data_IF_603955351007
#
_entry.id   IF_603955351007
#
_cell.length_a   1.000
_cell.length_b   1.000
_cell.length_c   1.000
_cell.angle_alpha   90.00
_cell.angle_beta   90.00
_cell.angle_gamma   90.00
#
_symmetry.space_group_name_H-M   'P 1'
#
loop_
_entity.id
_entity.type
_entity.pdbx_description
1 polymer ?
#
# COMPACT_ATOMS: atom_id res chain seq x y z
N UNK A 1 10.25 11.47 -2.78
CA UNK A 1 9.20 12.02 -3.20
C UNK A 1 7.89 12.64 -1.54
N UNK A 2 7.66 11.29 -1.37
CA UNK A 2 7.03 11.45 -0.03
C UNK A 2 7.24 11.95 1.18
N UNK A 3 8.34 11.81 1.61
CA UNK A 3 9.02 12.68 2.69
C UNK A 3 8.71 14.17 2.11
N UNK A 4 9.66 14.69 0.79
CA UNK A 4 9.08 15.74 0.87
C UNK A 4 7.98 16.09 1.08
N UNK A 5 7.01 15.82 0.53
CA UNK A 5 5.62 16.60 0.60
C UNK A 5 4.64 16.58 2.04
N UNK A 6 5.50 15.02 2.60
CA UNK A 6 4.99 15.25 4.63
C UNK A 6 5.44 16.31 5.06
N UNK A 7 7.05 16.83 4.63
CA UNK A 7 7.68 17.30 5.46
C UNK A 7 6.93 19.23 5.32
N UNK A 8 6.60 19.17 4.14
CA UNK A 8 6.08 20.39 3.59
C UNK A 8 4.54 20.50 4.04
N UNK A 9 4.23 20.00 4.73
CA UNK A 9 2.54 19.64 5.29
C UNK A 9 2.61 19.17 6.82
N UNK A 10 2.08 17.93 6.96
CA UNK A 10 1.71 17.49 8.60
C UNK A 10 2.88 17.37 9.37
N UNK A 11 3.72 16.94 8.45
CA UNK A 11 5.29 16.32 9.38
C UNK A 11 6.67 17.40 9.36
N UNK A 12 6.23 18.85 9.71
CA UNK A 12 7.31 19.38 9.76
C UNK A 12 7.98 19.32 10.39
N UNK A 13 7.96 19.00 12.31
CA UNK A 13 8.68 19.15 13.14
C UNK A 13 9.20 17.36 13.50
N UNK A 14 8.58 16.15 12.75
CA UNK A 14 9.20 15.17 12.67
C UNK A 14 10.70 15.25 11.99
N UNK A 15 11.62 14.07 12.94
CA UNK A 15 12.90 13.62 12.30
C UNK A 15 12.31 12.50 11.19
N UNK A 16 12.67 12.58 10.04
CA UNK A 16 13.31 11.42 9.26
C UNK A 16 14.33 10.75 8.82
N UNK A 17 14.72 9.60 9.21
CA UNK A 17 15.53 8.57 8.67
C UNK A 17 14.99 8.08 7.47
N UNK A 18 16.35 7.61 6.53
CA UNK A 18 15.80 6.80 5.41
C UNK A 18 16.80 6.19 4.90
N UNK A 19 16.67 5.01 4.92
CA UNK A 19 17.92 3.40 4.43
C UNK A 19 16.75 2.85 3.27
N UNK A 20 17.64 2.89 1.79
CA UNK A 20 16.94 2.48 0.70
C UNK A 20 17.76 1.61 0.04
N UNK A 21 16.98 0.80 -0.36
CA UNK A 21 18.30 -0.16 -0.98
C UNK A 21 18.35 -0.08 -2.37
N UNK A 22 19.42 0.32 -3.55
CA UNK A 22 19.33 0.66 -4.63
C UNK A 22 19.61 -0.28 -5.62
N UNK A 23 19.57 -1.55 -5.26
CA UNK A 23 19.32 -2.56 -6.00
C UNK A 23 17.98 -3.02 -6.41
N UNK A 24 17.16 -2.58 -5.70
CA UNK A 24 15.67 -2.98 -5.53
C UNK A 24 15.26 -2.66 -7.30
N UNK A 25 14.47 -3.81 -8.12
CA UNK A 25 14.22 -3.73 -9.43
C UNK A 25 13.19 -3.00 -9.13
N UNK A 26 12.42 -2.90 -10.40
CA UNK A 26 11.87 -1.89 -10.92
C UNK A 26 9.75 -2.84 -10.51
N UNK A 27 9.27 -1.94 -10.13
CA UNK A 27 7.99 -2.09 -9.67
C UNK A 27 6.52 -1.76 -10.84
N UNK A 28 5.78 -2.39 -11.41
CA UNK A 28 5.09 -1.96 -12.24
C UNK A 28 3.40 -1.61 -11.56
N UNK A 29 3.33 -0.66 -11.45
CA UNK A 29 2.37 0.20 -10.22
C UNK A 29 2.24 1.99 -10.67
N UNK A 30 1.03 1.93 -10.34
CA UNK A 30 0.36 3.19 -10.74
C UNK A 30 1.22 4.02 -9.60
N UNK A 31 1.92 5.10 -9.96
CA UNK A 31 2.51 5.68 -9.42
C UNK A 31 1.93 6.63 -8.46
N UNK A 32 0.12 7.30 -8.54
CA UNK A 32 -0.09 8.25 -7.64
C UNK A 32 -0.69 7.59 -6.80
N UNK A 33 -1.13 5.86 -7.28
CA UNK A 33 -1.76 5.09 -6.25
C UNK A 33 -0.60 4.98 -4.76
N UNK A 34 0.83 4.51 -5.45
CA UNK A 34 1.50 4.27 -4.26
C UNK A 34 2.00 5.77 -3.31
N UNK A 35 2.16 6.77 -4.08
CA UNK A 35 2.11 8.05 -3.36
C UNK A 35 1.28 8.09 -2.20
N UNK A 36 -0.03 8.07 -2.96
CA UNK A 36 -1.30 7.80 -1.74
C UNK A 36 -0.76 6.97 -0.60
N UNK A 37 -0.38 5.22 -1.39
CA UNK A 37 0.11 4.69 0.03
C UNK A 37 0.56 5.09 1.15
N UNK A 38 1.41 5.57 0.59
CA UNK A 38 2.93 5.81 1.40
C UNK A 38 2.59 7.31 2.07
N UNK A 39 2.02 8.65 1.50
CA UNK A 39 1.34 9.59 2.16
C UNK A 39 0.50 9.23 3.53
N UNK A 40 -0.32 8.20 3.12
CA UNK A 40 -1.45 7.47 4.53
C UNK A 40 -0.36 6.91 5.32
N UNK A 41 0.51 6.09 5.14
CA UNK A 41 1.00 5.53 6.09
C UNK A 41 2.05 6.74 6.85
N UNK A 42 2.51 7.19 6.46
CA UNK A 42 3.13 8.58 6.72
C UNK A 42 2.34 9.57 7.97
N UNK A 43 1.61 9.69 7.17
CA UNK A 43 0.19 10.80 8.06
C UNK A 43 0.21 9.71 9.42
N UNK A 44 0.17 8.74 9.46
CA UNK A 44 -0.25 7.76 10.74
C UNK A 44 0.78 7.92 11.37
N UNK A 45 1.84 7.50 11.11
CA UNK A 45 3.19 7.40 11.75
C UNK A 45 3.85 9.00 12.18
N UNK A 46 3.46 10.33 11.33
CA UNK A 46 3.29 11.92 12.07
C UNK A 46 2.75 11.71 13.01
N UNK A 47 1.31 11.27 12.88
CA UNK A 47 0.21 11.72 13.90
C UNK A 47 0.48 11.08 15.13
N UNK A 48 0.62 9.53 15.27
CA UNK A 48 1.38 8.57 16.41
C UNK A 48 2.59 9.27 17.00
N UNK A 49 3.91 10.11 16.29
CA UNK A 49 4.72 10.77 16.89
C UNK A 49 4.58 12.23 17.45
N UNK A 50 3.28 12.58 17.23
CA UNK A 50 3.30 14.25 17.34
C UNK A 50 3.41 14.57 18.68
N UNK A 51 2.80 13.81 19.81
CA UNK A 51 3.10 14.44 21.39
C UNK A 51 4.86 13.72 22.16
N UNK A 52 5.51 13.85 21.10
CA UNK A 52 6.99 13.63 21.71
C UNK A 52 7.93 14.51 20.85
N UNK A 53 7.17 15.51 20.33
CA UNK A 53 8.00 16.78 19.72
C UNK A 53 9.25 16.39 19.15
N UNK A 54 10.34 16.84 19.48
CA UNK A 54 11.29 16.44 18.63
C UNK A 54 12.40 15.20 18.78
N UNK A 55 11.34 14.47 19.59
CA UNK A 55 12.29 13.16 19.77
C UNK A 55 11.36 11.99 18.87
N UNK A 56 10.11 12.72 18.15
CA UNK A 56 9.33 12.03 17.07
C UNK A 56 9.93 11.58 16.05
N UNK A 57 10.50 10.09 15.31
CA UNK A 57 11.27 9.77 13.92
C UNK A 57 10.05 8.77 13.40
N UNK A 58 10.35 8.95 11.97
CA UNK A 58 9.97 8.49 11.19
C UNK A 58 10.67 7.66 10.48
N UNK A 59 11.41 6.49 10.10
CA UNK A 59 11.85 5.77 8.89
C UNK A 59 11.23 5.38 8.14
N UNK A 60 12.26 5.32 6.91
CA UNK A 60 11.55 5.20 5.51
C UNK A 60 12.48 3.77 4.51
N UNK A 61 12.11 2.98 4.72
CA UNK A 61 13.58 2.02 4.27
C UNK A 61 12.94 0.58 3.38
N UNK A 62 13.73 0.29 2.77
CA UNK A 62 13.01 -0.60 1.16
C UNK A 62 14.18 -1.68 1.07
N UNK A 63 13.81 -3.35 0.77
CA UNK A 63 14.80 -4.15 0.75
C UNK A 63 14.27 -4.88 -0.25
N UNK A 64 15.10 -5.86 -0.22
CA UNK A 64 14.95 -7.00 -1.09
C UNK A 64 14.46 -8.09 -0.35
N UNK A 65 13.59 -8.98 -0.31
CA UNK A 65 13.52 -10.23 0.59
C UNK A 65 12.52 -11.48 -0.27
N UNK A 66 13.98 -12.09 -1.04
CA UNK A 66 13.72 -13.01 -2.18
C UNK A 66 13.03 -14.43 -1.93
N UNK A 67 12.82 -14.46 -0.30
CA UNK A 67 11.60 -15.48 0.58
C UNK A 67 10.59 -15.27 0.70
N UNK A 68 9.64 -13.88 0.48
CA UNK A 68 8.48 -13.71 0.96
C UNK A 68 7.43 -14.09 -0.44
N UNK A 69 7.01 -15.41 -0.35
CA UNK A 69 5.79 -15.91 -0.91
C UNK A 69 4.25 -15.82 -0.37
N UNK A 70 3.08 -14.91 -1.13
CA UNK A 70 1.77 -15.14 -1.20
C UNK A 70 0.99 -16.44 -1.49
N UNK A 71 0.39 -17.18 -0.67
CA UNK A 71 -0.57 -18.33 -1.12
C UNK A 71 -1.61 -17.95 -1.50
N UNK A 72 -2.15 -17.78 -3.03
CA UNK A 72 -3.99 -17.15 -3.42
C UNK A 72 -4.52 -18.34 -3.10
N UNK A 73 -6.16 -18.03 -2.37
CA UNK A 73 -6.77 -19.34 -2.17
C UNK A 73 -7.41 -19.60 -3.72
N UNK A 74 -7.79 -20.33 -3.80
CA UNK A 74 -7.83 -21.47 -5.46
C UNK A 74 -6.99 -21.21 -6.42
N UNK A 75 -5.46 -20.57 -6.05
CA UNK A 75 -4.60 -20.53 -6.89
C UNK A 75 -3.53 -21.96 -6.88
N UNK A 76 -2.76 -22.67 -7.29
CA UNK A 76 -1.44 -23.33 -7.17
C UNK A 76 -0.30 -23.18 -7.07
N UNK A 77 -0.75 -21.56 -7.61
CA UNK A 77 0.61 -21.06 -7.84
C UNK A 77 1.19 -19.89 -6.44
N UNK A 78 2.01 -19.91 -6.08
CA UNK A 78 2.45 -18.52 -5.06
C UNK A 78 3.08 -17.84 -5.95
N UNK A 79 2.53 -16.79 -5.52
CA UNK A 79 3.27 -15.33 -5.95
C UNK A 79 4.24 -14.82 -5.18
N UNK A 80 5.42 -14.52 -5.50
CA UNK A 80 6.37 -13.74 -4.75
C UNK A 80 6.39 -12.41 -4.38
N UNK A 81 6.38 -11.79 -3.37
CA UNK A 81 6.65 -10.42 -2.99
C UNK A 81 8.01 -10.26 -2.33
N UNK A 82 8.55 -9.67 -3.06
CA UNK A 82 10.41 -9.77 -2.41
C UNK A 82 10.57 -8.31 -1.99
N UNK A 83 9.89 -7.55 -2.85
CA UNK A 83 10.13 -5.87 -2.54
C UNK A 83 9.36 -5.32 -1.40
N UNK A 84 10.26 -5.09 -0.85
CA UNK A 84 9.79 -4.23 0.96
C UNK A 84 9.88 -3.05 1.02
N UNK A 85 8.93 -2.90 1.09
CA UNK A 85 8.62 -1.44 1.82
C UNK A 85 8.44 -0.61 3.58
N UNK A 86 9.10 -0.05 4.09
CA UNK A 86 8.41 -0.30 5.67
C UNK A 86 8.71 1.61 6.13
N UNK A 87 7.06 1.73 6.78
CA UNK A 87 7.49 3.07 7.21
C UNK A 87 7.84 2.54 8.68
N UNK A 88 8.13 3.04 9.41
CA UNK A 88 8.50 2.96 11.32
C UNK A 88 8.01 4.10 11.86
N UNK A 89 7.80 3.84 12.92
CA UNK A 89 7.84 5.51 13.71
C UNK A 89 8.12 4.86 15.53
N UNK A 90 8.26 6.05 15.89
CA UNK A 90 8.44 5.29 17.53
C UNK A 90 7.58 5.76 18.49
N UNK A 91 6.37 6.11 17.92
CA UNK A 91 5.38 6.40 18.44
C UNK A 91 5.00 5.25 19.77
N UNK A 92 3.42 5.49 20.53
CA UNK A 92 3.31 4.51 21.50
C UNK A 92 2.54 3.21 20.98
N UNK A 93 2.37 2.89 19.47
CA UNK A 93 2.18 1.89 19.15
C UNK A 93 0.53 2.00 18.84
N UNK A 94 0.41 0.70 18.31
CA UNK A 94 -1.59 0.36 18.18
C UNK A 94 -1.99 -0.54 19.04
N UNK A 95 -2.73 -0.25 19.57
CA UNK A 95 -3.61 -1.05 20.79
C UNK A 95 -4.06 -2.58 20.71
N UNK A 96 -3.61 -3.44 21.10
CA UNK A 96 -3.65 -4.40 20.83
C UNK A 96 -5.13 -5.35 20.01
N UNK A 97 -6.14 -4.97 21.02
CA UNK A 97 -7.28 -5.18 20.32
C UNK A 97 -7.71 -4.76 19.02
N UNK A 98 -7.25 -3.45 18.68
CA UNK A 98 -7.48 -3.11 17.28
C UNK A 98 -6.27 -4.15 15.96
N UNK A 99 -5.38 -4.34 16.93
CA UNK A 99 -4.35 -5.43 15.77
C UNK A 99 -5.52 -6.17 14.62
N UNK A 100 -6.51 -6.89 15.13
CA UNK A 100 -7.05 -7.41 14.55
C UNK A 100 -7.80 -6.87 13.10
N UNK A 101 -8.41 -5.80 13.85
CA UNK A 101 -8.95 -5.14 12.47
C UNK A 101 -8.52 -4.22 11.97
N UNK A 102 -7.24 -3.84 11.83
CA UNK A 102 -6.62 -2.48 11.79
C UNK A 102 -6.63 -2.29 10.47
N UNK A 103 -7.19 -2.75 9.23
CA UNK A 103 -7.13 -2.62 8.15
C UNK A 103 -8.43 -2.33 7.35
N UNK A 104 -9.41 -2.61 8.32
CA UNK A 104 -10.96 -2.70 8.40
C UNK A 104 -11.70 -1.48 7.98
N UNK A 105 -12.91 -1.21 7.44
CA UNK A 105 -13.43 0.26 7.61
C UNK A 105 -13.63 0.74 8.27
N UNK A 106 -13.72 1.78 9.11
CA UNK A 106 -14.01 2.90 9.95
C UNK A 106 -13.29 2.18 11.20
N UNK A 107 -12.34 1.55 11.60
CA UNK A 107 -11.39 1.32 12.63
C UNK A 107 -10.76 2.65 12.66
N UNK A 108 -10.55 2.89 13.85
CA UNK A 108 -9.94 4.31 14.25
C UNK A 108 -9.71 4.43 15.84
N UNK A 109 -8.75 5.05 16.71
CA UNK A 109 -8.70 5.52 17.78
C UNK A 109 -8.59 6.72 18.19
N UNK A 110 -8.90 7.84 16.95
CA UNK A 110 -8.79 8.96 16.42
C UNK A 110 -10.49 9.72 16.52
N UNK A 111 -10.49 10.61 17.48
CA UNK A 111 -11.79 11.57 17.30
C UNK A 111 -12.55 11.88 15.84
N UNK A 112 -11.42 12.39 15.52
CA UNK A 112 -11.67 12.96 14.01
C UNK A 112 -11.22 12.07 12.83
N UNK A 113 -10.72 11.09 13.20
CA UNK A 113 -10.20 9.75 11.96
C UNK A 113 -11.62 9.37 11.36
N UNK A 114 -11.21 9.33 10.17
CA UNK A 114 -12.57 8.73 9.67
C UNK A 114 -12.56 7.21 9.66
N UNK A 115 -11.32 6.44 9.81
CA UNK A 115 -11.08 4.89 9.65
C UNK A 115 -10.96 4.69 8.28
N UNK A 116 -10.99 5.42 7.54
CA UNK A 116 -10.92 4.78 5.88
C UNK A 116 -9.46 4.60 5.48
N UNK A 117 -8.11 5.36 6.01
CA UNK A 117 -7.15 5.69 5.59
C UNK A 117 -6.29 4.29 5.10
N UNK A 118 -6.06 3.21 6.05
CA UNK A 118 -5.66 1.99 6.55
C UNK A 118 -6.11 1.13 5.25
N UNK A 119 -7.63 1.21 5.47
CA UNK A 119 -8.31 0.19 4.48
C UNK A 119 -8.25 0.91 2.78
N UNK A 120 -7.98 1.77 2.52
CA UNK A 120 -7.35 2.16 1.47
C UNK A 120 -6.36 2.02 0.92
N UNK A 121 -5.11 1.93 1.57
CA UNK A 121 -3.80 1.36 1.47
C UNK A 121 -4.14 0.01 1.38
N UNK A 122 -4.58 -0.87 2.09
CA UNK A 122 -4.52 -2.41 2.03
C UNK A 122 -5.32 -2.37 0.60
N UNK A 123 -6.85 -1.90 0.33
CA UNK A 123 -7.15 -1.99 -1.09
C UNK A 123 -6.43 -1.76 -2.13
N UNK A 124 -5.49 -0.91 -1.95
CA UNK A 124 -4.47 -0.27 -3.02
C UNK A 124 -2.93 -1.29 -3.25
N UNK A 125 -2.81 -1.41 -2.08
CA UNK A 125 -1.76 -2.66 -2.21
C UNK A 125 -2.18 -4.15 -2.71
N UNK A 126 -3.37 -4.25 -2.76
CA UNK A 126 -4.04 -5.51 -2.92
C UNK A 126 -3.99 -5.92 -4.62
N UNK A 127 -4.70 -4.13 -4.69
CA UNK A 127 -4.76 -4.28 -6.05
C UNK A 127 -3.67 -4.16 -7.06
N UNK A 128 -2.51 -3.79 -6.52
CA UNK A 128 -1.23 -3.90 -7.34
C UNK A 128 -0.58 -5.83 -6.69
N UNK A 129 -1.15 -6.44 -6.23
CA UNK A 129 -1.01 -8.07 -6.31
C UNK A 129 0.13 -7.86 -4.88
N UNK A 130 0.13 -7.11 -3.99
CA UNK A 130 0.71 -7.39 -2.88
C UNK A 130 0.09 -7.30 -1.63
N UNK A 131 0.78 -6.80 -0.90
CA UNK A 131 -0.10 -7.46 0.70
C UNK A 131 0.74 -6.02 1.98
N UNK A 132 -0.17 -5.71 2.63
CA UNK A 132 -0.13 -4.96 4.17
C UNK A 132 0.46 -5.74 5.01
N UNK A 133 1.09 -5.24 6.48
CA UNK A 133 1.07 -5.79 7.52
C UNK A 133 1.74 -4.83 8.76
N UNK A 134 1.28 -4.78 9.15
CA UNK A 134 1.46 -4.11 10.71
C UNK A 134 2.37 -5.15 11.88
N UNK A 135 3.13 -4.86 12.74
CA UNK A 135 3.90 -5.12 13.76
C UNK A 135 4.17 -3.76 14.68
N UNK A 136 3.69 -3.77 15.45
CA UNK A 136 3.61 -3.38 16.68
C UNK A 136 3.56 -3.19 18.05
N UNK A 137 4.96 -2.28 18.73
CA UNK A 137 5.03 -2.43 20.25
C UNK A 137 5.42 -0.77 20.41
N UNK A 138 5.17 -0.48 22.01
CA UNK A 138 5.96 0.50 22.25
C UNK A 138 7.32 0.92 21.73
N UNK A 139 6.89 2.57 21.17
CA UNK A 139 8.54 2.72 20.29
C UNK A 139 8.94 2.36 19.47
N UNK A 140 7.43 1.11 19.08
CA UNK A 140 8.01 0.59 17.60
C UNK A 140 7.01 0.11 16.92
N UNK A 141 6.09 1.34 16.29
CA UNK A 141 5.37 0.66 14.64
C UNK A 141 5.88 0.31 13.12
N UNK A 142 5.58 -0.55 12.79
CA UNK A 142 6.26 -0.96 11.65
C UNK A 142 4.77 -1.43 10.54
N UNK A 143 4.94 -0.87 10.22
CA UNK A 143 3.93 -0.95 8.31
C UNK A 143 4.82 -1.30 7.19
N UNK A 144 4.43 -2.52 6.86
CA UNK A 144 5.33 -3.31 5.82
C UNK A 144 4.66 -3.67 4.90
N UNK A 145 4.90 -2.84 3.58
CA UNK A 145 4.10 -3.39 2.18
C UNK A 145 5.06 -4.46 1.45
N UNK A 146 4.31 -5.30 1.04
CA UNK A 146 5.45 -6.10 0.58
C UNK A 146 4.35 -6.56 -1.23
N UNK A 147 5.13 -6.27 -2.20
CA UNK A 147 5.20 -5.68 -3.56
C UNK A 147 5.75 -7.05 -4.46
N UNK A 148 5.22 -7.48 -5.65
CA UNK A 148 5.75 -8.16 -6.86
C UNK A 148 6.73 -7.45 -7.20
N UNK A 149 8.08 -8.24 -8.13
CA UNK A 149 8.78 -7.81 -8.79
C UNK A 149 8.09 -7.70 -10.23
N UNK A 150 8.19 -6.40 -11.23
CA UNK A 150 7.82 -6.46 -12.27
C UNK A 150 8.26 -7.90 -13.15
N UNK A 151 7.29 -8.65 -13.36
CA UNK A 151 8.27 -9.55 -14.73
C UNK A 151 7.17 -9.33 -15.86
N UNK A 152 8.45 -9.15 -17.46
CA UNK A 152 7.94 -8.78 -18.63
C UNK A 152 7.23 -9.81 -19.47
N UNK A 153 7.30 -11.09 -18.35
CA UNK A 153 6.94 -12.16 -19.36
C UNK A 153 5.53 -12.57 -18.84
N UNK A 154 4.97 -11.92 -17.35
CA UNK A 154 3.45 -11.99 -17.27
C UNK A 154 2.83 -10.80 -17.75
N UNK A 155 1.94 -10.87 -18.82
CA UNK A 155 0.89 -10.33 -19.20
C UNK A 155 -0.32 -10.44 -17.90
N UNK A 156 -0.37 -9.24 -17.68
CA UNK A 156 -1.90 -9.12 -17.02
C UNK A 156 -3.02 -10.07 -17.90
N UNK A 157 -3.26 -10.59 -17.40
CA UNK A 157 -4.65 -11.93 -17.68
C UNK A 157 -5.87 -10.85 -17.26
N UNK A 158 -5.98 -9.76 -18.65
CA UNK A 158 -7.41 -9.22 -18.15
C UNK A 158 -8.44 -10.64 -18.78
N UNK A 159 -8.88 -10.93 -18.06
CA UNK A 159 -10.45 -12.02 -18.62
C UNK A 159 -10.99 -11.39 -19.45
N UNK A 160 -11.74 -11.80 -20.58
CA UNK A 160 -12.09 -11.00 -21.96
C UNK A 160 -12.99 -10.48 -21.27
N UNK A 161 -13.24 -9.18 -21.62
CA UNK A 161 -14.40 -8.35 -22.02
C UNK A 161 -15.22 -8.76 -22.61
N UNK A 162 -16.45 -9.08 -22.00
CA UNK A 162 -17.59 -9.46 -22.59
C UNK A 162 -18.16 -8.55 -23.66
N UNK A 163 -17.49 -8.78 -24.79
CA UNK A 163 -17.90 -7.80 -26.63
C UNK A 163 -18.80 -8.78 -26.71
N UNK A 164 -20.25 -8.70 -26.23
CA UNK A 164 -21.63 -8.80 -26.66
C UNK A 164 -22.18 -7.58 -26.67
N UNK A 165 -21.59 -6.99 -27.92
CA UNK A 165 -22.41 -5.90 -28.70
C UNK A 165 -22.68 -6.36 -29.91
N UNK A 166 -24.37 -6.67 -30.10
CA UNK A 166 -25.00 -7.41 -31.10
C UNK A 166 -24.72 -6.42 -32.75
N UNK A 167 -24.42 -6.98 -33.32
CA UNK A 167 -24.50 -6.53 -34.92
C UNK A 167 -25.78 -6.92 -35.20
N UNK A 168 -26.55 -6.10 -35.24
CA UNK A 168 -27.88 -6.35 -36.11
C UNK A 168 -27.32 -5.52 -37.80
N UNK A 169 -27.69 -5.88 -38.40
CA UNK A 169 -27.64 -6.50 -39.80
C UNK A 169 -28.74 -5.87 -39.97
N UNK A 170 -28.87 -4.60 -40.88
CA UNK A 170 -29.88 -4.00 -41.57
C UNK A 170 -29.68 -4.54 -43.41
N UNK A 171 -30.18 -5.37 -43.57
CA UNK A 171 -30.53 -5.50 -45.27
C UNK A 171 -30.98 -4.39 -45.94
N UNK A 172 -30.88 -4.26 -46.56
CA UNK A 172 -31.58 -3.05 -47.89
C UNK A 172 -32.35 -3.80 -48.96
N UNK A 173 -33.76 -4.07 -48.32
CA UNK A 173 -34.57 -4.94 -49.78
C UNK A 173 -35.12 -3.54 -50.52
N UNK A 174 -35.16 -4.04 -51.70
CA UNK A 174 -35.22 -3.35 -53.13
C UNK A 174 -36.69 -3.23 -53.56
N UNK A 175 -36.85 -2.12 -54.50
CA UNK A 175 -37.78 -1.59 -55.32
C UNK A 175 -39.33 -2.31 -55.59
N UNK A 176 -40.06 -1.47 -55.41
CA UNK A 176 -40.96 -1.35 -56.84
C UNK A 176 -41.90 0.12 -56.09
#
# INVERSE_FOLDING_TARGET
HVKRLAQSGFARNVRFTEDYDPSLPPVLANQDQLIQVFLNLVKNAAEAVADLGTDGEIQLTTAFRPGVRLSLPGKKSRVSLPLEFCVKDNGPGVPDDLMPNLFDPFVTTKPTGSGLGLALVAKIVGDHGGIIECESQPRKTTFRVLLPMFNPTKTFDHGPADDKATASAVHPEQAR
#
